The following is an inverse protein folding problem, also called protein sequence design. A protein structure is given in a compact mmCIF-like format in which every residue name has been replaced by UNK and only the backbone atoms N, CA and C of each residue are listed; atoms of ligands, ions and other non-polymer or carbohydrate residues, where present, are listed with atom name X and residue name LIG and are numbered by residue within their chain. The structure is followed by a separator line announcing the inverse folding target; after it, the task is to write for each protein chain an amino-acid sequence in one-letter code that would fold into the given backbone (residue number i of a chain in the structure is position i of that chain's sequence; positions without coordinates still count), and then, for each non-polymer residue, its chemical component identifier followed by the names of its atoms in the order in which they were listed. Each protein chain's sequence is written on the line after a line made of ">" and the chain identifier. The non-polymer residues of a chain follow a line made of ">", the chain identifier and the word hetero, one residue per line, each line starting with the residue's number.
data_IF_756031971919
#
_entry.id   IF_756031971919
#
_cell.length_a   1.000
_cell.length_b   1.000
_cell.length_c   1.000
_cell.angle_alpha   90.00
_cell.angle_beta   90.00
_cell.angle_gamma   90.00
#
_symmetry.space_group_name_H-M   'P 1'
#
loop_
_entity.id
_entity.type
_entity.pdbx_description
1 polymer ?
#
# COMPACT_ATOMS: atom_id res chain seq x y z
N UNK A 1 -60.78 2.19 -60.13
CA UNK A 1 -61.71 2.38 -58.62
C UNK A 1 -61.63 1.36 -58.08
N UNK A 2 -61.24 1.33 -56.84
CA UNK A 2 -60.89 0.82 -55.17
C UNK A 2 -60.29 -0.84 -55.07
N UNK A 3 -58.66 -0.87 -55.14
CA UNK A 3 -58.58 -1.34 -53.68
C UNK A 3 -58.63 -2.43 -53.20
N UNK A 4 -57.61 -3.69 -53.33
CA UNK A 4 -57.09 -3.80 -52.12
C UNK A 4 -57.96 -4.36 -50.78
N UNK A 5 -58.17 -6.19 -50.43
CA UNK A 5 -57.53 -6.45 -49.14
C UNK A 5 -57.12 -8.30 -49.46
N UNK A 6 -56.20 -8.62 -49.03
CA UNK A 6 -55.67 -9.27 -47.66
C UNK A 6 -56.21 -10.85 -47.32
N UNK A 7 -54.97 -11.10 -46.63
CA UNK A 7 -55.03 -12.50 -45.89
C UNK A 7 -55.13 -13.78 -46.51
N UNK A 8 -54.50 -14.55 -46.90
CA UNK A 8 -54.34 -16.15 -47.09
C UNK A 8 -53.20 -16.54 -46.24
N UNK A 9 -53.45 -17.26 -44.75
CA UNK A 9 -53.34 -18.17 -43.87
C UNK A 9 -53.75 -19.65 -43.55
N UNK A 10 -52.96 -20.07 -43.93
CA UNK A 10 -52.84 -21.96 -43.60
C UNK A 10 -51.23 -22.73 -43.56
N UNK A 11 -51.30 -23.24 -42.79
CA UNK A 11 -49.77 -24.13 -42.89
C UNK A 11 -48.54 -23.99 -42.25
N UNK A 12 -48.32 -24.36 -41.06
CA UNK A 12 -47.34 -24.50 -40.81
C UNK A 12 -46.55 -25.70 -40.48
N UNK A 13 -44.83 -25.91 -40.75
CA UNK A 13 -44.64 -27.54 -40.27
C UNK A 13 -44.29 -27.41 -39.10
N UNK A 14 -44.29 -28.38 -38.40
CA UNK A 14 -43.72 -28.49 -36.83
C UNK A 14 -42.15 -29.26 -37.14
N UNK A 15 -41.38 -28.46 -35.70
CA UNK A 15 -39.64 -28.68 -35.49
C UNK A 15 -39.45 -30.06 -35.28
N UNK A 16 -38.57 -30.58 -35.92
CA UNK A 16 -37.78 -32.24 -35.77
C UNK A 16 -37.08 -32.14 -33.81
N UNK A 17 -37.83 -33.01 -33.45
CA UNK A 17 -36.97 -33.38 -31.82
C UNK A 17 -35.28 -33.64 -31.84
N UNK A 18 -34.86 -33.00 -31.57
CA UNK A 18 -32.92 -33.21 -30.86
C UNK A 18 -33.56 -34.45 -29.86
N UNK A 19 -32.71 -35.29 -30.15
CA UNK A 19 -32.29 -36.69 -28.73
C UNK A 19 -31.56 -36.03 -27.56
N UNK A 20 -31.79 -36.08 -26.36
CA UNK A 20 -30.59 -35.32 -25.65
C UNK A 20 -29.34 -36.86 -25.47
N UNK A 21 -27.96 -36.03 -25.17
CA UNK A 21 -26.70 -36.55 -25.31
C UNK A 21 -26.85 -37.41 -23.74
N UNK A 22 -26.11 -38.55 -24.04
CA UNK A 22 -25.92 -39.79 -22.70
C UNK A 22 -24.68 -38.85 -21.87
N UNK A 23 -24.64 -39.23 -20.18
CA UNK A 23 -23.32 -38.72 -19.59
C UNK A 23 -22.02 -39.66 -19.44
N UNK A 24 -20.89 -39.17 -19.99
CA UNK A 24 -20.02 -39.98 -20.16
C UNK A 24 -19.71 -40.30 -18.54
N UNK A 25 -18.95 -41.82 -18.60
CA UNK A 25 -18.97 -42.41 -17.20
C UNK A 25 -17.43 -42.10 -16.62
N UNK A 26 -17.45 -42.16 -15.10
CA UNK A 26 -16.22 -42.06 -14.11
C UNK A 26 -15.32 -42.36 -14.25
N UNK A 27 -14.01 -42.21 -14.50
CA UNK A 27 -13.47 -43.18 -14.24
C UNK A 27 -12.45 -43.25 -12.35
N UNK A 28 -12.91 -44.25 -11.38
CA UNK A 28 -12.26 -44.72 -10.59
C UNK A 28 -10.60 -44.56 -10.31
N UNK A 29 -10.31 -44.30 -9.31
CA UNK A 29 -8.87 -44.31 -8.69
C UNK A 29 -8.33 -45.18 -8.42
N UNK A 30 -7.34 -45.94 -9.29
CA UNK A 30 -6.50 -47.43 -8.68
C UNK A 30 -5.64 -47.10 -7.58
N UNK A 31 -5.58 -47.63 -6.59
CA UNK A 31 -4.22 -47.81 -5.61
C UNK A 31 -2.58 -48.39 -6.16
N UNK A 32 -2.03 -48.08 -5.30
CA UNK A 32 -0.24 -48.52 -5.79
C UNK A 32 -0.14 -49.87 -6.10
N UNK A 33 0.53 -50.11 -6.73
CA UNK A 33 1.27 -51.53 -7.14
C UNK A 33 2.87 -51.49 -6.44
N UNK A 34 3.43 -52.23 -5.40
CA UNK A 34 4.13 -52.78 -4.89
C UNK A 34 4.95 -53.52 -6.04
N UNK A 35 6.34 -52.92 -6.30
CA UNK A 35 7.38 -53.62 -7.48
C UNK A 35 8.20 -53.82 -7.08
N UNK A 36 8.97 -54.87 -6.13
CA UNK A 36 10.68 -54.58 -6.18
C UNK A 36 11.48 -54.80 -7.34
N UNK A 37 12.44 -54.12 -7.65
CA UNK A 37 13.56 -54.23 -8.17
C UNK A 37 14.92 -54.44 -8.01
N UNK A 38 15.67 -55.66 -7.65
CA UNK A 38 16.68 -56.10 -7.36
C UNK A 38 17.87 -55.20 -7.96
N UNK A 39 19.50 -55.38 -7.38
CA UNK A 39 20.55 -54.50 -7.53
C UNK A 39 21.24 -54.37 -9.03
N UNK A 40 21.81 -53.54 -9.18
CA UNK A 40 22.47 -53.44 -10.44
C UNK A 40 24.39 -53.11 -9.65
N UNK A 41 25.12 -54.09 -10.61
CA UNK A 41 27.01 -54.10 -9.46
C UNK A 41 27.68 -52.87 -9.65
N UNK A 42 28.20 -52.62 -8.65
CA UNK A 42 29.19 -51.94 -8.15
C UNK A 42 30.61 -52.23 -9.27
N UNK A 43 30.96 -50.44 -9.99
CA UNK A 43 32.40 -50.56 -10.42
C UNK A 43 33.20 -49.32 -9.60
N UNK A 44 34.37 -49.45 -9.82
CA UNK A 44 35.28 -49.01 -8.66
C UNK A 44 35.11 -47.58 -8.31
N UNK A 45 35.81 -47.36 -6.98
CA UNK A 45 35.53 -46.10 -6.53
C UNK A 45 36.87 -44.68 -6.82
N UNK A 46 36.46 -43.58 -7.01
CA UNK A 46 37.10 -42.35 -6.96
C UNK A 46 36.95 -41.66 -5.87
N UNK A 47 37.63 -41.02 -4.83
CA UNK A 47 37.77 -40.66 -3.65
C UNK A 47 36.43 -39.29 -3.79
N UNK A 48 35.72 -38.70 -2.97
CA UNK A 48 34.52 -38.23 -2.79
C UNK A 48 35.54 -36.76 -1.99
N UNK A 49 35.81 -35.69 -2.60
CA UNK A 49 35.93 -34.54 -2.08
C UNK A 49 34.62 -33.83 -1.56
N UNK A 50 34.50 -33.77 -0.46
CA UNK A 50 33.67 -32.98 0.23
C UNK A 50 33.59 -31.52 0.06
N UNK A 51 33.64 -31.00 -1.19
CA UNK A 51 33.09 -29.56 -1.69
C UNK A 51 31.85 -29.14 -1.03
N UNK A 52 32.05 -28.67 0.27
CA UNK A 52 30.58 -28.21 0.51
C UNK A 52 29.95 -26.90 -0.25
N UNK A 53 29.03 -27.36 -0.83
CA UNK A 53 27.68 -26.54 -1.91
C UNK A 53 27.45 -25.39 -0.52
N UNK A 54 28.95 -24.09 -0.67
CA UNK A 54 28.18 -22.95 -0.60
C UNK A 54 26.85 -22.52 -1.51
N UNK A 55 25.64 -22.46 -0.84
CA UNK A 55 24.72 -22.04 -1.27
C UNK A 55 25.06 -20.73 -1.47
N UNK A 56 25.67 -20.52 -2.58
CA UNK A 56 25.42 -18.87 -3.34
C UNK A 56 23.82 -18.62 -3.24
N UNK A 57 23.53 -17.58 -2.40
CA UNK A 57 22.37 -16.77 -2.82
C UNK A 57 22.77 -15.82 -3.93
N UNK A 58 22.15 -16.82 -5.00
CA UNK A 58 21.86 -15.87 -5.91
C UNK A 58 21.24 -14.67 -5.61
N UNK A 59 22.07 -13.35 -5.32
CA UNK A 59 21.28 -12.11 -5.26
C UNK A 59 20.68 -11.36 -6.67
N UNK A 60 19.39 -12.18 -6.17
CA UNK A 60 18.48 -11.47 -7.23
C UNK A 60 18.04 -10.09 -7.17
N UNK A 61 18.97 -8.97 -7.52
CA UNK A 61 18.76 -7.92 -8.53
C UNK A 61 17.92 -6.79 -7.63
N UNK A 62 17.37 -7.07 -6.22
CA UNK A 62 16.99 -5.94 -5.85
C UNK A 62 17.83 -5.42 -4.42
N UNK A 63 19.45 -5.45 -4.61
CA UNK A 63 19.83 -5.00 -3.94
C UNK A 63 20.84 -3.48 -4.15
N UNK A 64 20.67 -2.95 -5.45
CA UNK A 64 21.13 -2.49 -5.98
C UNK A 64 20.72 -1.05 -5.95
N UNK A 65 19.96 -0.66 -4.72
CA UNK A 65 19.39 0.13 -3.96
C UNK A 65 20.09 1.15 -3.06
N UNK A 66 20.85 0.51 -2.57
CA UNK A 66 21.59 1.19 -1.63
C UNK A 66 23.31 0.86 -1.24
N UNK A 67 24.57 0.14 -2.36
CA UNK A 67 25.40 0.21 -2.34
C UNK A 67 26.49 1.41 -2.64
N UNK A 68 25.84 2.60 -2.68
CA UNK A 68 26.49 3.30 -3.15
C UNK A 68 27.47 4.42 -2.10
N UNK A 69 26.94 3.78 -0.82
CA UNK A 69 27.69 5.11 0.50
C UNK A 69 28.81 3.69 1.35
N UNK A 70 29.25 2.77 0.86
CA UNK A 70 30.06 1.68 1.50
C UNK A 70 31.27 1.43 1.09
N UNK A 71 31.84 2.37 -0.21
CA UNK A 71 33.17 2.22 -0.48
C UNK A 71 34.23 3.65 -0.32
N UNK A 72 35.06 2.81 1.03
CA UNK A 72 36.05 4.09 1.12
C UNK A 72 36.83 2.83 1.69
N UNK A 73 37.91 1.88 0.78
CA UNK A 73 38.50 0.97 1.37
C UNK A 73 39.43 1.64 2.52
N UNK A 74 39.80 1.44 3.47
CA UNK A 74 40.87 1.58 4.63
C UNK A 74 41.96 -0.36 3.97
N UNK A 75 43.07 -0.42 3.52
CA UNK A 75 43.34 -1.43 3.53
C UNK A 75 44.19 -1.84 5.42
N UNK A 76 43.80 -3.43 5.68
CA UNK A 76 43.71 -3.90 6.94
C UNK A 76 45.35 -3.82 7.19
N UNK A 77 46.15 -2.80 8.13
CA UNK A 77 47.48 -2.91 9.04
C UNK A 77 46.72 -4.16 9.88
N UNK A 78 47.88 -5.39 10.03
CA UNK A 78 47.41 -6.03 10.70
C UNK A 78 48.33 -5.95 12.18
N UNK A 79 47.13 -6.28 13.21
CA UNK A 79 47.78 -6.44 14.57
C UNK A 79 46.45 -7.39 15.16
N UNK A 80 47.32 -8.34 15.66
CA UNK A 80 46.75 -9.45 16.47
C UNK A 80 45.82 -8.43 17.82
N UNK A 81 44.56 -8.80 17.78
CA UNK A 81 43.58 -8.18 18.51
C UNK A 81 42.38 -9.58 18.94
N UNK A 82 42.48 -10.04 20.22
CA UNK A 82 41.99 -11.14 20.54
C UNK A 82 40.65 -10.62 20.75
N UNK A 83 39.78 -11.88 19.82
CA UNK A 83 38.22 -12.01 19.33
C UNK A 83 37.83 -11.84 21.01
N UNK A 84 37.42 -10.65 21.74
CA UNK A 84 36.29 -10.35 22.36
C UNK A 84 34.85 -10.45 21.57
N UNK A 85 33.97 -11.25 22.13
CA UNK A 85 32.99 -11.30 21.63
C UNK A 85 31.98 -10.16 22.09
N UNK A 86 31.18 -9.64 20.84
CA UNK A 86 30.69 -8.56 21.64
C UNK A 86 29.36 -8.56 22.71
N UNK A 87 29.14 -7.31 23.50
CA UNK A 87 28.80 -8.01 24.80
C UNK A 87 27.64 -7.80 24.80
N UNK A 88 26.90 -9.09 24.93
CA UNK A 88 25.45 -9.37 24.81
C UNK A 88 24.89 -8.63 25.97
N UNK A 89 23.70 -7.13 25.80
CA UNK A 89 23.02 -6.59 26.72
C UNK A 89 22.00 -7.57 26.77
N UNK A 90 21.43 -7.82 27.83
CA UNK A 90 20.14 -8.73 28.40
C UNK A 90 18.97 -7.20 28.03
N UNK A 91 17.85 -7.55 27.07
CA UNK A 91 16.80 -7.13 27.13
C UNK A 91 15.96 -5.98 28.74
N UNK A 92 16.20 -4.78 28.77
CA UNK A 92 15.57 -4.01 29.62
C UNK A 92 14.12 -4.09 29.70
N UNK A 93 14.07 -4.28 31.06
CA UNK A 93 12.53 -4.60 31.78
C UNK A 93 11.57 -3.71 30.43
N UNK A 94 10.49 -4.03 30.52
CA UNK A 94 9.11 -3.85 30.17
C UNK A 94 8.84 -2.15 30.56
N UNK A 95 9.11 -0.98 30.06
CA UNK A 95 8.14 0.16 30.60
C UNK A 95 6.86 0.74 29.98
N UNK A 96 5.65 0.54 31.06
CA UNK A 96 4.50 1.57 30.47
C UNK A 96 4.71 2.16 29.27
N UNK A 97 3.79 1.96 28.29
CA UNK A 97 3.94 2.38 27.02
C UNK A 97 2.79 3.28 26.88
N UNK A 98 2.23 3.33 28.05
CA UNK A 98 0.71 4.65 27.40
C UNK A 98 0.88 5.71 28.06
N UNK A 99 1.76 6.53 27.74
CA UNK A 99 1.91 7.92 28.51
C UNK A 99 3.37 8.59 27.73
N UNK A 100 3.29 8.81 27.05
CA UNK A 100 4.39 9.93 26.06
C UNK A 100 4.08 10.95 25.20
N UNK A 101 4.15 12.18 24.77
CA UNK A 101 3.71 12.82 23.42
C UNK A 101 2.67 13.16 23.58
N UNK A 102 2.38 14.46 22.84
CA UNK A 102 1.10 15.19 22.78
C UNK A 102 0.87 15.01 20.95
N UNK A 103 -0.01 14.10 20.49
CA UNK A 103 0.26 14.55 19.41
C UNK A 103 -1.13 14.90 18.26
N UNK A 104 -1.08 15.74 16.87
CA UNK A 104 -2.14 16.60 16.70
C UNK A 104 -3.28 15.24 16.16
N UNK A 105 -4.33 15.53 16.11
CA UNK A 105 -5.77 14.41 15.79
C UNK A 105 -5.26 14.50 14.09
N UNK A 106 -5.48 13.03 13.77
CA UNK A 106 -5.74 12.54 12.65
C UNK A 106 -6.96 13.35 11.65
N UNK A 107 -6.57 14.28 10.80
CA UNK A 107 -7.67 15.00 10.07
C UNK A 107 -7.89 14.08 8.59
N UNK A 108 -6.88 13.36 8.45
CA UNK A 108 -7.41 12.59 7.15
C UNK A 108 -6.16 11.70 6.99
N UNK A 109 -6.43 10.62 5.86
CA UNK A 109 -5.03 9.92 5.51
C UNK A 109 -4.93 10.73 4.23
N UNK A 110 -3.42 10.61 3.64
CA UNK A 110 -2.82 10.47 2.90
C UNK A 110 -1.91 9.47 2.26
N UNK A 111 -2.54 8.46 1.20
CA UNK A 111 -1.93 7.35 0.87
C UNK A 111 -0.83 8.21 -0.57
N UNK A 112 0.62 7.54 -0.05
CA UNK A 112 2.00 7.93 -0.88
C UNK A 112 1.32 7.28 -2.34
N UNK A 113 1.30 7.71 -3.45
CA UNK A 113 2.25 7.44 -4.82
C UNK A 113 3.22 6.39 -5.63
N UNK A 114 3.91 8.09 -4.78
CA UNK A 114 5.61 7.93 -5.51
C UNK A 114 6.42 7.84 -4.08
N UNK A 115 7.33 7.39 -4.10
CA UNK A 115 9.00 7.52 -3.18
C UNK A 115 9.73 7.74 -3.98
N UNK A 116 10.24 8.83 -3.63
CA UNK A 116 11.90 9.09 -4.20
C UNK A 116 12.60 9.08 -3.41
N UNK A 117 13.96 8.23 -3.47
CA UNK A 117 15.32 8.34 -2.90
C UNK A 117 16.35 9.08 -3.52
N UNK A 118 16.80 10.32 -2.47
CA UNK A 118 17.93 10.25 -3.20
C UNK A 118 19.72 9.59 -3.00
N UNK A 119 20.23 9.71 -3.92
CA UNK A 119 21.43 9.47 -3.08
C UNK A 119 22.53 10.45 -2.22
N UNK A 120 21.87 11.19 -2.11
CA UNK A 120 21.76 12.21 -1.20
C UNK A 120 20.81 13.45 -0.55
N UNK A 121 21.13 14.28 -0.18
CA UNK A 121 19.94 15.45 0.48
C UNK A 121 19.25 16.03 -0.68
N UNK A 122 18.14 16.14 -0.90
CA UNK A 122 17.27 16.64 -2.34
C UNK A 122 16.93 18.06 -1.50
N UNK A 123 17.42 18.85 -2.25
CA UNK A 123 16.84 20.34 -1.73
C UNK A 123 16.04 20.93 -1.58
N UNK A 124 15.36 21.90 -1.28
CA UNK A 124 13.86 22.89 -0.80
C UNK A 124 13.44 23.57 -2.03
N UNK A 125 14.25 23.60 -2.89
CA UNK A 125 14.07 24.01 -4.40
C UNK A 125 13.25 22.77 -5.08
N UNK A 126 14.12 21.57 -5.42
CA UNK A 126 13.21 20.38 -5.67
C UNK A 126 12.33 19.95 -5.18
N UNK A 127 11.60 19.95 -4.02
CA UNK A 127 10.94 19.38 -3.08
C UNK A 127 9.61 20.76 -3.40
N UNK A 128 9.97 21.71 -3.14
CA UNK A 128 9.11 23.19 -3.87
C UNK A 128 8.52 22.61 -5.19
N UNK A 129 9.43 22.27 -6.21
CA UNK A 129 8.75 21.86 -7.31
C UNK A 129 8.14 21.02 -7.45
N UNK A 130 8.22 19.79 -6.82
CA UNK A 130 7.74 18.57 -7.09
C UNK A 130 6.33 19.02 -6.66
N UNK A 131 5.99 20.02 -5.71
CA UNK A 131 4.66 20.06 -4.98
C UNK A 131 4.03 21.21 -5.56
N UNK A 132 4.35 21.57 -7.05
CA UNK A 132 3.82 22.25 -8.09
C UNK A 132 3.49 21.59 -9.61
N UNK A 133 3.85 20.09 -9.21
CA UNK A 133 3.42 19.85 -10.52
C UNK A 133 2.11 18.53 -10.65
N UNK A 134 1.61 18.99 -11.66
CA UNK A 134 0.32 18.61 -11.82
C UNK A 134 -0.20 17.70 -11.35
N UNK A 135 -1.63 17.48 -10.71
CA UNK A 135 -2.03 16.37 -9.64
C UNK A 135 -1.37 16.05 -8.48
N UNK A 136 -0.43 16.31 -8.38
CA UNK A 136 0.66 16.04 -7.06
C UNK A 136 -0.68 17.19 -6.02
N UNK A 137 -1.11 16.30 -5.20
CA UNK A 137 -1.97 16.64 -3.87
C UNK A 137 -0.77 17.38 -2.82
N UNK A 138 -0.15 16.31 -2.27
CA UNK A 138 0.93 16.43 -1.07
C UNK A 138 2.13 15.92 -0.95
N UNK A 139 2.86 16.81 -0.61
CA UNK A 139 4.32 16.15 -0.70
C UNK A 139 5.01 16.49 0.79
N UNK A 140 5.81 15.46 1.26
CA UNK A 140 6.40 15.01 2.33
C UNK A 140 7.90 15.17 1.91
N UNK A 141 9.01 15.52 2.84
CA UNK A 141 10.31 14.98 2.50
C UNK A 141 10.61 14.51 4.04
N UNK A 142 11.46 13.49 4.06
CA UNK A 142 11.49 12.93 5.15
C UNK A 142 12.90 12.73 5.46
N UNK A 143 13.96 12.68 6.74
CA UNK A 143 15.77 12.04 6.93
C UNK A 143 15.39 10.89 6.39
N UNK A 144 16.27 10.03 6.39
CA UNK A 144 16.56 8.41 6.60
C UNK A 144 17.67 8.22 6.25
N UNK A 145 18.10 7.23 6.55
CA UNK A 145 19.33 6.14 6.54
C UNK A 145 19.31 5.01 7.26
N UNK A 146 20.00 4.14 6.96
CA UNK A 146 20.18 2.81 7.23
C UNK A 146 20.98 2.82 9.04
N UNK A 147 20.39 2.59 9.87
CA UNK A 147 20.93 2.01 11.58
C UNK A 147 20.75 0.59 11.19
N UNK A 148 21.96 0.41 12.78
CA UNK A 148 21.83 -1.22 13.08
C UNK A 148 20.94 -1.30 14.13
N UNK A 149 20.20 -2.43 14.16
CA UNK A 149 19.33 -2.61 15.50
C UNK A 149 19.27 -3.86 15.62
N UNK A 150 19.81 -4.67 16.76
CA UNK A 150 19.99 -6.35 17.08
C UNK A 150 21.03 -6.83 16.28
N UNK A 151 22.20 -6.26 16.08
CA UNK A 151 23.18 -6.21 14.91
C UNK A 151 22.73 -6.77 13.31
N UNK A 152 21.90 -5.98 13.31
CA UNK A 152 21.31 -6.06 11.67
C UNK A 152 21.32 -4.61 11.15
N UNK A 153 21.25 -4.34 9.81
CA UNK A 153 20.89 -3.15 9.04
C UNK A 153 19.25 -3.15 9.14
N UNK A 154 18.81 -1.91 9.18
CA UNK A 154 17.64 -1.62 9.63
C UNK A 154 17.59 -0.41 8.39
N UNK A 155 16.78 -0.19 7.60
CA UNK A 155 15.68 1.27 6.75
C UNK A 155 15.14 2.08 7.40
N UNK A 156 15.46 3.39 8.38
CA UNK A 156 14.23 4.17 9.48
C UNK A 156 14.73 5.36 8.71
N UNK A 157 13.19 5.84 8.52
CA UNK A 157 12.86 7.42 8.72
C UNK A 157 13.02 8.00 10.09
N UNK A 158 13.20 9.05 9.58
CA UNK A 158 12.99 10.69 10.84
C UNK A 158 11.98 11.75 10.32
N UNK A 159 10.89 11.19 11.38
CA UNK A 159 9.41 11.94 10.87
C UNK A 159 9.27 12.60 11.90
N UNK A 160 8.00 14.18 12.03
CA UNK A 160 7.44 14.12 12.84
C UNK A 160 6.06 13.59 12.81
N UNK A 161 5.92 12.91 14.02
CA UNK A 161 4.56 12.46 14.49
C UNK A 161 3.13 12.82 13.63
N UNK A 162 3.05 13.82 13.98
CA UNK A 162 1.95 14.90 13.93
C UNK A 162 1.43 14.84 12.41
N UNK A 163 2.51 15.16 11.75
CA UNK A 163 2.61 15.63 10.00
C UNK A 163 2.67 14.17 9.13
N UNK A 164 3.16 13.20 9.80
CA UNK A 164 3.38 12.26 9.02
C UNK A 164 2.65 10.88 9.49
N UNK A 165 2.12 10.79 10.23
CA UNK A 165 1.34 9.65 11.01
C UNK A 165 -0.19 9.72 9.10
N UNK A 166 -0.41 10.85 8.81
CA UNK A 166 -1.64 10.52 7.40
C UNK A 166 -0.77 9.69 6.16
N UNK A 167 0.50 9.68 6.56
CA UNK A 167 1.79 9.05 5.01
C UNK A 167 1.58 7.55 5.60
N UNK A 168 1.12 6.77 6.64
CA UNK A 168 0.86 5.54 6.67
C UNK A 168 -0.57 4.95 6.44
N UNK A 169 -0.22 3.30 6.26
CA UNK A 169 -1.50 2.65 6.21
C UNK A 169 -2.75 3.05 6.94
N UNK A 170 -3.78 3.30 6.98
CA UNK A 170 -5.23 3.99 7.79
C UNK A 170 -4.87 3.13 9.34
N UNK A 171 -4.93 1.58 9.23
CA UNK A 171 -4.73 0.73 10.51
C UNK A 171 -3.16 1.44 11.52
N UNK A 172 -2.15 1.77 11.17
CA UNK A 172 -1.16 2.52 11.32
C UNK A 172 -1.35 4.11 11.97
N UNK A 173 -1.87 4.90 11.24
CA UNK A 173 -2.36 6.00 10.93
C UNK A 173 -3.24 6.61 12.29
N UNK A 174 -4.26 5.50 12.48
CA UNK A 174 -5.31 5.30 13.55
C UNK A 174 -4.73 5.09 14.77
N UNK A 175 -3.43 4.19 14.91
CA UNK A 175 -3.28 4.06 16.12
C UNK A 175 -2.39 5.13 17.11
N UNK A 176 -3.43 5.98 17.61
CA UNK A 176 -2.73 6.95 18.42
C UNK A 176 -1.51 6.66 19.85
N UNK A 177 -1.79 5.70 19.89
CA UNK A 177 -0.78 5.23 21.06
C UNK A 177 0.51 5.05 20.15
N UNK A 178 0.61 4.41 19.05
CA UNK A 178 2.11 4.10 18.42
C UNK A 178 2.10 5.35 18.47
N UNK A 179 1.80 6.82 17.86
CA UNK A 179 2.24 8.09 17.12
C UNK A 179 2.73 8.87 18.35
N UNK A 180 1.99 8.61 19.61
CA UNK A 180 2.37 9.27 21.26
C UNK A 180 4.04 8.45 21.57
N UNK A 181 4.03 7.25 20.93
CA UNK A 181 5.33 6.32 21.69
C UNK A 181 5.99 7.27 20.75
N UNK A 182 6.19 7.57 19.37
CA UNK A 182 6.49 8.04 18.53
C UNK A 182 7.02 9.71 18.98
N UNK A 183 6.19 10.44 19.24
CA UNK A 183 6.09 11.74 19.74
C UNK A 183 7.01 11.39 21.54
N UNK A 184 7.22 10.71 22.14
CA UNK A 184 7.94 10.35 23.14
C UNK A 184 9.32 10.08 22.97
N UNK A 185 10.10 9.87 21.69
CA UNK A 185 11.21 9.36 21.57
C UNK A 185 11.45 8.12 21.74
N UNK A 186 10.51 7.31 21.38
CA UNK A 186 10.34 5.38 21.06
C UNK A 186 10.15 5.49 19.96
N UNK A 187 11.01 4.61 19.49
CA UNK A 187 10.76 4.19 17.91
C UNK A 187 9.64 3.30 17.71
N UNK A 188 9.43 2.84 16.30
CA UNK A 188 8.13 2.34 15.79
C UNK A 188 8.64 1.43 14.76
N UNK A 189 8.51 0.23 14.47
CA UNK A 189 8.89 -0.92 13.55
C UNK A 189 7.86 -1.30 12.80
N UNK A 190 7.96 -2.05 11.97
CA UNK A 190 7.20 -3.01 10.92
C UNK A 190 6.85 -3.99 11.09
N UNK A 191 5.84 -4.76 11.29
CA UNK A 191 5.37 -6.49 11.70
C UNK A 191 6.65 -6.89 11.25
N UNK A 192 6.68 -6.71 10.16
CA UNK A 192 8.41 -7.74 9.92
C UNK A 192 9.37 -7.78 10.15
N UNK A 193 10.04 -6.28 10.30
CA UNK A 193 10.81 -5.91 11.45
C UNK A 193 11.05 -6.35 13.13
N UNK A 194 9.51 -6.42 13.47
CA UNK A 194 9.59 -6.83 14.97
C UNK A 194 9.68 -8.24 14.89
N UNK A 195 9.00 -8.85 14.16
CA UNK A 195 8.94 -10.60 14.10
C UNK A 195 10.22 -11.00 13.95
N UNK A 196 11.31 -10.41 12.37
CA UNK A 196 12.57 -10.83 12.28
C UNK A 196 13.54 -10.47 13.31
N UNK A 197 13.59 -9.80 14.18
CA UNK A 197 14.72 -8.75 15.02
C UNK A 197 14.58 -9.07 16.67
N UNK A 198 12.93 -10.05 16.87
CA UNK A 198 12.35 -10.75 17.96
C UNK A 198 12.18 -9.08 19.01
N UNK A 199 11.74 -8.58 18.21
CA UNK A 199 11.55 -7.18 19.59
C UNK A 199 10.17 -7.26 19.98
N UNK A 200 10.24 -6.47 21.16
CA UNK A 200 8.90 -6.65 22.05
C UNK A 200 8.43 -5.10 22.39
N UNK A 201 7.32 -4.11 22.53
CA UNK A 201 7.41 -3.13 22.38
C UNK A 201 7.51 -2.75 24.24
N UNK A 202 7.85 -1.71 24.58
CA UNK A 202 8.38 -1.21 26.03
C UNK A 202 9.64 -1.50 26.00
N UNK A 203 10.37 -2.46 25.44
CA UNK A 203 11.83 -2.51 25.89
C UNK A 203 13.21 -1.85 24.89
N UNK A 204 14.10 -1.72 26.09
CA UNK A 204 14.92 -0.86 24.92
C UNK A 204 16.30 -1.12 24.26
N UNK A 205 16.42 -0.90 23.30
CA UNK A 205 17.34 -1.23 22.43
C UNK A 205 18.19 -0.60 22.12
N UNK A 206 19.72 -0.53 22.04
CA UNK A 206 20.91 -0.08 21.13
C UNK A 206 20.64 0.04 20.01
N UNK A 207 20.54 0.74 19.57
CA UNK A 207 20.57 1.52 17.59
C UNK A 207 21.48 2.41 17.50
N UNK A 208 22.36 1.77 16.83
CA UNK A 208 23.95 2.09 16.16
C UNK A 208 23.51 3.09 14.43
N UNK A 209 23.56 4.37 15.06
CA UNK A 209 23.92 4.93 13.52
C UNK A 209 24.94 5.83 13.64
N UNK A 210 25.35 7.13 13.78
CA UNK A 210 25.98 7.93 14.01
C UNK A 210 26.61 7.92 15.55
N UNK A 211 25.71 8.33 16.60
CA UNK A 211 25.94 7.53 17.54
C UNK A 211 24.57 6.34 18.26
N UNK A 212 25.02 5.71 19.63
CA UNK A 212 24.24 4.64 19.71
C UNK A 212 23.09 4.60 21.12
N UNK A 213 22.38 5.66 20.85
CA UNK A 213 21.47 5.79 21.95
C UNK A 213 20.69 4.33 22.22
N UNK A 214 20.26 4.31 23.70
CA UNK A 214 19.06 2.69 24.19
C UNK A 214 17.90 3.71 24.28
N UNK A 215 17.04 3.25 22.70
CA UNK A 215 16.11 3.35 22.37
C UNK A 215 15.02 2.68 22.56
N UNK A 216 13.78 2.98 23.29
CA UNK A 216 12.66 1.83 23.70
C UNK A 216 11.57 1.91 22.60
N UNK A 217 11.29 0.47 22.18
CA UNK A 217 10.37 0.01 21.21
C UNK A 217 8.89 0.76 21.43
N UNK A 218 8.40 1.67 20.64
CA UNK A 218 6.81 2.15 20.90
C UNK A 218 5.63 1.21 20.39
N UNK A 219 5.61 0.06 19.56
CA UNK A 219 5.38 -0.49 18.95
C UNK A 219 5.76 -1.08 17.55
N UNK A 220 4.67 -1.73 16.84
CA UNK A 220 4.78 -2.15 15.42
C UNK A 220 3.33 -1.67 14.65
N UNK A 221 3.72 -1.70 13.35
CA UNK A 221 2.30 -1.01 12.26
C UNK A 221 3.02 -1.03 11.38
N UNK A 222 2.09 -1.82 10.42
CA UNK A 222 2.18 -1.44 8.71
C UNK A 222 2.88 -0.24 8.50
N UNK A 223 3.88 0.12 7.84
CA UNK A 223 4.26 1.40 7.52
C UNK A 223 4.26 2.13 6.09
N UNK A 224 3.50 1.06 5.47
CA UNK A 224 2.79 1.67 4.17
C UNK A 224 3.77 1.54 3.11
N UNK A 225 5.91 1.76 3.70
CA UNK A 225 6.47 2.16 2.64
C UNK A 225 7.47 1.15 2.75
N UNK A 226 7.60 0.70 1.06
CA UNK A 226 8.53 -0.64 0.92
C UNK A 226 9.68 -0.02 1.40
N UNK A 227 10.39 -1.20 2.18
CA UNK A 227 12.02 -1.23 2.60
C UNK A 227 12.24 0.05 3.27
N UNK A 228 11.10 0.68 4.34
CA UNK A 228 11.22 1.43 5.14
C UNK A 228 10.88 -0.11 6.57
N UNK A 229 11.77 0.07 7.18
CA UNK A 229 11.59 -0.98 9.00
C UNK A 229 11.41 0.01 9.83
N UNK A 230 11.81 0.68 10.04
CA UNK A 230 11.93 1.56 11.44
C UNK A 230 11.14 3.58 11.00
N UNK A 231 10.65 3.65 12.03
CA UNK A 231 10.33 5.36 12.43
C UNK A 231 10.90 5.59 13.86
N UNK A 232 11.70 6.88 13.55
CA UNK A 232 12.44 7.70 14.76
C UNK A 232 11.70 8.93 15.01
N UNK A 233 11.69 9.77 15.71
CA UNK A 233 11.52 10.76 15.86
C UNK A 233 12.67 12.20 14.84
N UNK A 234 12.39 13.32 14.51
CA UNK A 234 13.21 13.92 14.12
C UNK A 234 14.57 13.99 15.11
N UNK A 235 14.42 14.16 16.50
CA UNK A 235 15.39 14.52 17.37
C UNK A 235 15.72 12.99 17.03
N UNK A 236 15.59 11.68 17.63
CA UNK A 236 16.41 10.41 17.67
C UNK A 236 16.92 10.29 16.09
N UNK A 237 16.57 10.71 15.12
CA UNK A 237 16.81 10.42 13.82
C UNK A 237 18.04 11.79 13.31
N UNK A 238 18.07 13.00 14.21
CA UNK A 238 19.64 13.79 14.17
C UNK A 238 20.99 12.94 15.08
N UNK A 239 20.15 12.80 16.42
CA UNK A 239 21.26 12.09 17.51
C UNK A 239 21.59 10.87 16.03
N UNK A 240 20.89 9.31 15.85
CA UNK A 240 21.37 8.50 15.03
C UNK A 240 22.10 9.18 13.48
N UNK A 241 21.86 10.45 13.38
CA UNK A 241 23.02 11.20 11.97
C UNK A 241 22.20 10.69 10.49
N UNK A 242 20.77 10.69 10.58
CA UNK A 242 19.81 10.24 9.42
C UNK A 242 19.95 11.43 8.33
N UNK A 243 20.10 11.46 7.26
CA UNK A 243 20.25 12.42 6.60
C UNK A 243 19.25 13.40 5.64
N UNK A 244 18.80 14.53 6.14
CA UNK A 244 17.64 15.40 6.21
C UNK A 244 17.20 15.50 4.71
N UNK A 245 15.87 14.95 3.96
CA UNK A 245 15.21 15.44 2.61
C UNK A 245 15.91 14.00 2.18
N UNK A 246 16.30 13.35 2.27
CA UNK A 246 16.96 11.81 1.39
C UNK A 246 15.78 11.63 0.88
N UNK A 247 14.88 11.55 1.17
CA UNK A 247 13.41 10.69 0.89
C UNK A 247 12.40 11.72 0.53
N UNK A 248 11.66 11.74 -0.61
CA UNK A 248 10.54 12.26 -0.33
C UNK A 248 8.90 11.21 -1.06
N UNK A 249 8.02 11.55 -0.80
CA UNK A 249 6.69 11.13 -0.45
C UNK A 249 5.68 11.88 -1.02
N UNK A 250 5.36 11.43 -2.05
CA UNK A 250 4.39 12.13 -3.23
C UNK A 250 3.10 11.59 -3.21
N UNK A 251 1.79 12.29 -2.72
CA UNK A 251 0.48 12.04 -3.22
C UNK A 251 -0.10 12.93 -4.66
N UNK A 252 -0.55 12.16 -5.07
CA UNK A 252 -0.98 12.44 -6.22
C UNK A 252 -2.45 11.61 -6.71
N UNK A 253 -3.28 12.21 -6.29
CA UNK A 253 -4.53 11.24 -6.26
C UNK A 253 -5.58 11.39 -7.31
N UNK A 254 -5.59 10.24 -8.47
CA UNK A 254 -6.15 10.12 -9.48
C UNK A 254 -5.47 10.32 -10.58
N UNK A 255 -4.13 10.62 -9.93
CA UNK A 255 -2.98 10.63 -11.25
C UNK A 255 -2.80 8.89 -11.66
N UNK A 256 -1.82 8.81 -12.94
CA UNK A 256 -1.31 7.55 -13.82
C UNK A 256 0.18 7.88 -12.80
N UNK A 257 0.38 6.69 -12.12
CA UNK A 257 1.60 6.79 -10.86
C UNK A 257 2.95 6.64 -12.40
N UNK A 258 2.82 6.01 -12.78
CA UNK A 258 3.96 5.90 -13.83
C UNK A 258 4.12 7.80 -14.74
N UNK A 259 3.36 8.41 -14.75
CA UNK A 259 3.31 9.72 -14.89
C UNK A 259 3.82 10.81 -13.94
N UNK A 260 3.32 10.50 -12.71
CA UNK A 260 4.25 11.03 -11.79
C UNK A 260 5.60 10.56 -11.68
N UNK A 261 5.75 9.48 -11.38
CA UNK A 261 7.01 9.05 -11.39
C UNK A 261 7.83 9.91 -12.67
N UNK A 262 7.65 9.76 -13.62
CA UNK A 262 8.15 10.70 -14.74
C UNK A 262 8.90 11.55 -14.48
N UNK A 263 7.95 12.45 -14.10
CA UNK A 263 7.43 14.04 -13.74
C UNK A 263 8.44 14.07 -12.40
N UNK A 264 8.10 13.87 -11.36
CA UNK A 264 9.01 13.47 -10.43
C UNK A 264 10.43 13.50 -10.97
N UNK A 265 10.86 12.17 -11.75
CA UNK A 265 12.39 12.07 -11.97
C UNK A 265 12.95 12.93 -12.92
N UNK A 266 12.31 13.81 -13.71
CA UNK A 266 12.86 15.04 -14.24
C UNK A 266 12.96 16.14 -13.07
N UNK A 267 12.38 16.38 -12.25
CA UNK A 267 12.53 17.47 -11.33
C UNK A 267 13.52 17.27 -10.33
N UNK A 268 13.92 15.69 -10.02
CA UNK A 268 15.02 15.49 -9.14
C UNK A 268 16.48 15.08 -10.29
N UNK A 269 16.14 14.76 -11.49
CA UNK A 269 17.12 14.27 -11.91
C UNK A 269 18.05 13.13 -12.20
N UNK A 270 19.16 12.78 -12.23
CA UNK A 270 19.86 11.55 -12.36
C UNK A 270 20.54 11.20 -10.94
N UNK A 271 20.59 10.31 -10.22
CA UNK A 271 20.85 9.49 -9.16
C UNK A 271 20.05 9.63 -8.08
N UNK A 272 18.65 9.57 -8.00
CA UNK A 272 17.32 9.62 -7.49
C UNK A 272 16.49 8.21 -7.74
N UNK A 273 16.27 7.04 -7.11
CA UNK A 273 15.84 6.27 -7.40
C UNK A 273 13.79 6.42 -6.91
N UNK A 274 13.34 6.74 -7.98
CA UNK A 274 12.07 7.56 -7.72
C UNK A 274 10.56 5.54 -7.99
N UNK A 275 10.42 5.55 -6.85
CA UNK A 275 9.63 4.38 -6.85
C UNK A 275 7.92 4.55 -7.48
N UNK A 276 7.39 4.01 -7.95
CA UNK A 276 5.76 3.67 -8.10
C UNK A 276 4.95 2.30 -7.20
N UNK A 277 5.11 3.20 -6.02
CA UNK A 277 3.88 2.70 -4.75
C UNK A 277 3.12 1.26 -5.54
N UNK A 278 2.53 1.82 -6.34
CA UNK A 278 1.50 1.01 -7.25
C UNK A 278 1.97 -0.41 -8.06
N UNK A 279 3.16 -0.38 -8.65
CA UNK A 279 3.30 -1.88 -8.63
C UNK A 279 3.56 -2.92 -7.67
N UNK A 280 3.30 -4.11 -8.18
CA UNK A 280 2.79 -5.69 -7.66
C UNK A 280 3.61 -5.89 -6.32
N UNK A 281 4.65 -5.38 -7.01
CA UNK A 281 6.41 -5.83 -5.85
C UNK A 281 6.14 -5.22 -4.16
N UNK A 282 5.45 -4.28 -4.46
CA UNK A 282 5.58 -2.99 -3.32
C UNK A 282 4.52 -3.41 -3.01
N UNK A 283 3.41 -3.72 -3.26
CA UNK A 283 1.87 -3.81 -2.52
C UNK A 283 1.86 -5.44 -1.87
N UNK A 284 2.78 -6.27 -1.87
CA UNK A 284 3.08 -7.48 -1.32
C UNK A 284 4.06 -7.08 -0.05
N UNK A 285 4.77 -6.47 -0.24
CA UNK A 285 6.40 -6.20 0.73
C UNK A 285 5.65 -5.13 1.70
N UNK A 286 4.93 -4.75 1.82
CA UNK A 286 4.00 -3.43 2.78
C UNK A 286 3.11 -3.97 3.80
N UNK A 287 3.52 -5.54 4.52
CA UNK A 287 2.71 -6.07 4.87
C UNK A 287 0.85 -5.82 5.53
N UNK A 288 0.54 -6.81 4.06
CA UNK A 288 -1.30 -7.08 4.33
C UNK A 288 -1.86 -6.31 3.47
N UNK A 289 -2.83 -7.03 2.38
CA UNK A 289 -3.31 -6.29 1.40
C UNK A 289 -4.09 -5.69 1.15
N UNK A 290 -4.30 -4.31 2.22
CA UNK A 290 -4.53 -3.12 1.98
C UNK A 290 -4.18 -2.55 0.97
N UNK A 291 -4.84 -2.15 0.18
CA UNK A 291 -4.26 -0.93 -1.10
C UNK A 291 -4.10 0.23 -0.95
N UNK A 292 -2.86 0.81 -1.76
CA UNK A 292 -1.76 1.66 -1.30
C UNK A 292 -2.44 3.12 -1.97
N UNK A 293 -3.33 3.06 -2.46
CA UNK A 293 -3.77 4.48 -3.90
C UNK A 293 -5.38 4.12 -3.39
N UNK A 294 -6.13 5.33 -3.68
CA UNK A 294 -7.14 5.90 -3.82
C UNK A 294 -8.22 4.87 -5.27
N UNK A 295 -6.87 4.76 -6.03
CA UNK A 295 -7.20 4.23 -7.92
C UNK A 295 -7.45 2.76 -6.89
N UNK A 296 -6.48 2.01 -6.48
CA UNK A 296 -6.55 0.35 -6.03
C UNK A 296 -7.62 0.12 -5.03
N UNK A 297 -7.99 1.27 -4.26
CA UNK A 297 -9.61 1.31 -3.17
C UNK A 297 -10.57 1.56 -4.15
N UNK A 298 -10.53 2.42 -5.52
CA UNK A 298 -11.71 2.36 -6.15
C UNK A 298 -12.13 0.55 -6.92
N UNK A 299 -11.14 -0.10 -7.35
CA UNK A 299 -10.66 -1.14 -8.27
C UNK A 299 -11.57 -2.21 -7.02
N UNK A 300 -11.10 -2.69 -5.75
CA UNK A 300 -11.01 -3.20 -5.05
C UNK A 300 -12.92 -2.80 -4.39
N UNK A 301 -12.86 -1.88 -4.32
CA UNK A 301 -14.26 -1.46 -3.81
C UNK A 301 -15.73 -1.83 -5.04
N UNK A 302 -15.20 -1.48 -5.79
CA UNK A 302 -16.13 -2.19 -7.26
C UNK A 302 -16.28 -3.37 -7.12
N UNK A 303 -14.92 -4.13 -6.81
CA UNK A 303 -15.66 -5.28 -6.83
C UNK A 303 -16.35 -6.16 -5.55
N UNK A 304 -17.18 -4.96 -4.97
CA UNK A 304 -18.09 -5.96 -3.36
C UNK A 304 -19.31 -5.25 -4.79
N UNK A 305 -19.57 -4.72 -5.60
CA UNK A 305 -20.72 -4.98 -6.45
C UNK A 305 -20.94 -5.32 -7.82
N UNK A 306 -20.99 -6.85 -8.26
CA UNK A 306 -20.81 -7.24 -9.58
C UNK A 306 -21.66 -6.11 -10.37
N UNK A 307 -20.96 -5.93 -11.40
CA UNK A 307 -21.18 -4.88 -12.77
C UNK A 307 -20.97 -3.64 -12.37
N UNK A 308 -20.72 -2.90 -11.16
CA UNK A 308 -20.23 -1.52 -10.95
C UNK A 308 -19.00 -1.32 -11.53
N UNK A 309 -18.66 -0.27 -11.98
CA UNK A 309 -17.34 -0.03 -12.76
C UNK A 309 -16.56 0.89 -11.67
N UNK A 310 -15.04 0.04 -11.62
CA UNK A 310 -14.27 1.30 -10.59
C UNK A 310 -14.33 2.58 -10.89
N UNK A 311 -13.91 2.93 -12.52
CA UNK A 311 -14.39 4.10 -12.89
C UNK A 311 -15.44 5.20 -12.59
N UNK A 312 -16.47 4.20 -11.88
CA UNK A 312 -17.32 5.29 -11.34
C UNK A 312 -17.53 5.70 -10.18
N UNK A 313 -16.87 4.83 -9.58
CA UNK A 313 -16.40 5.39 -8.50
C UNK A 313 -15.23 6.63 -8.40
N UNK A 314 -14.12 6.24 -9.04
CA UNK A 314 -13.06 7.03 -9.26
C UNK A 314 -13.99 8.80 -9.49
N UNK A 315 -14.82 8.57 -10.90
CA UNK A 315 -15.41 9.83 -10.98
C UNK A 315 -15.99 10.76 -10.09
N UNK A 316 -17.02 9.45 -9.26
CA UNK A 316 -17.51 9.94 -8.06
C UNK A 316 -16.49 10.93 -7.19
N UNK A 317 -15.64 9.94 -6.51
CA UNK A 317 -14.61 10.82 -5.66
C UNK A 317 -13.74 11.80 -6.11
N UNK A 318 -13.67 11.93 -7.30
CA UNK A 318 -12.94 12.48 -7.96
C UNK A 318 -14.00 14.14 -7.71
N UNK A 319 -15.20 13.91 -8.20
CA UNK A 319 -16.05 15.53 -8.31
C UNK A 319 -16.31 15.59 -6.48
N UNK A 320 -16.36 14.94 -5.72
CA UNK A 320 -16.88 14.98 -4.55
C UNK A 320 -16.01 15.64 -3.60
N UNK A 321 -14.14 15.78 -3.35
CA UNK A 321 -13.44 15.25 -3.12
C UNK A 321 -12.10 16.05 -3.83
N UNK A 322 -11.59 16.05 -5.15
CA UNK A 322 -10.64 15.59 -5.84
C UNK A 322 -9.75 14.57 -5.41
N UNK A 323 -10.69 13.15 -4.82
CA UNK A 323 -9.89 11.86 -4.45
C UNK A 323 -9.52 12.04 -2.68
N UNK A 324 -10.14 12.45 -2.10
CA UNK A 324 -9.58 12.96 -0.57
C UNK A 324 -9.01 14.00 -0.56
N UNK A 325 -8.78 15.07 -1.59
CA UNK A 325 -7.88 16.45 -1.24
C UNK A 325 -8.69 17.35 -0.58
N UNK A 326 -10.43 17.53 -1.15
CA UNK A 326 -11.02 18.01 0.23
C UNK A 326 -12.44 17.70 0.41
N UNK A 327 -11.98 17.02 1.90
CA UNK A 327 -12.62 15.99 2.70
C UNK A 327 -13.66 16.60 3.54
N UNK A 328 -14.20 18.04 3.25
CA UNK A 328 -14.83 18.85 3.85
C UNK A 328 -14.75 19.00 5.48
N UNK A 329 -15.88 19.62 6.32
CA UNK A 329 -17.23 19.46 5.76
C UNK A 329 -17.74 20.45 4.80
N UNK A 330 -18.33 19.87 3.71
CA UNK A 330 -18.77 21.19 2.88
C UNK A 330 -19.81 21.78 3.74
N UNK A 331 -19.97 23.13 3.07
CA UNK A 331 -21.78 24.03 3.41
C UNK A 331 -22.72 23.10 3.95
N UNK A 332 -23.17 21.83 3.46
CA UNK A 332 -23.84 21.50 3.55
C UNK A 332 -23.83 20.15 4.52
N UNK A 333 -22.42 19.78 5.16
CA UNK A 333 -22.38 19.11 6.40
C UNK A 333 -21.62 18.13 5.55
N UNK A 334 -21.48 17.49 4.26
CA UNK A 334 -21.15 16.32 3.40
C UNK A 334 -19.43 16.13 4.29
N UNK A 335 -19.01 15.45 4.70
CA UNK A 335 -17.59 14.73 4.99
C UNK A 335 -16.97 13.60 4.56
N UNK A 336 -15.75 13.72 4.25
CA UNK A 336 -14.72 12.36 3.86
C UNK A 336 -14.84 12.85 2.38
N UNK A 337 -13.89 11.40 1.96
CA UNK A 337 -13.39 11.62 0.81
C UNK A 337 -14.43 11.38 -0.47
N UNK A 338 -15.57 10.71 0.12
CA UNK A 338 -16.71 10.32 -0.84
C UNK A 338 -18.09 11.10 -0.48
N UNK A 339 -17.78 12.05 0.28
CA UNK A 339 -18.83 13.72 0.67
C UNK A 339 -20.06 12.66 1.26
N UNK A 340 -20.13 11.76 2.08
CA UNK A 340 -21.29 11.39 2.83
C UNK A 340 -22.15 12.29 3.35
N UNK A 341 -23.15 12.46 3.58
CA UNK A 341 -24.03 12.91 4.61
C UNK A 341 -24.37 12.00 5.52
N UNK A 342 -23.56 12.64 7.68
CA UNK A 342 -23.52 11.86 8.61
C UNK A 342 -25.15 10.63 8.15
N UNK A 343 -25.98 11.55 8.04
CA UNK A 343 -27.79 10.14 7.72
C UNK A 343 -27.07 8.89 7.01
N UNK A 344 -26.78 9.43 5.77
CA UNK A 344 -26.51 8.67 4.60
C UNK A 344 -25.15 7.23 5.17
N UNK A 345 -24.36 7.97 5.91
CA UNK A 345 -22.98 7.23 6.42
C UNK A 345 -23.66 6.25 7.37
N UNK A 346 -25.00 6.48 8.41
CA UNK A 346 -25.29 5.92 9.51
C UNK A 346 -26.20 4.47 9.01
N UNK A 347 -26.64 4.47 7.27
CA UNK A 347 -27.17 3.13 6.69
C UNK A 347 -26.04 2.41 6.03
N UNK A 348 -25.06 3.12 5.44
CA UNK A 348 -23.74 2.87 4.45
C UNK A 348 -22.85 3.03 4.78
N UNK A 349 -22.13 3.40 5.46
CA UNK A 349 -21.28 3.45 6.65
C UNK A 349 -20.82 1.63 6.87
N UNK A 350 -19.29 1.14 5.98
CA UNK A 350 -18.94 -0.08 6.37
C UNK A 350 -17.40 -0.02 6.98
N UNK A 351 -16.90 -0.65 7.75
CA UNK A 351 -15.34 -0.70 8.42
C UNK A 351 -14.77 -1.63 7.32
N UNK A 352 -14.32 -1.18 6.16
CA UNK A 352 -13.72 -1.52 4.77
C UNK A 352 -12.37 -2.22 5.17
N UNK A 353 -11.60 -1.44 5.97
CA UNK A 353 -10.24 -1.92 6.14
C UNK A 353 -10.17 -3.14 7.57
N UNK A 354 -11.47 -3.39 8.48
CA UNK A 354 -11.75 -4.01 9.43
C UNK A 354 -10.76 -4.26 10.91
N UNK A 355 -10.65 -2.53 11.37
CA UNK A 355 -9.77 -2.01 12.51
C UNK A 355 -11.32 -1.66 13.41
N UNK A 356 -12.83 -2.50 12.72
CA UNK A 356 -13.63 -2.57 14.00
C UNK A 356 -14.48 -1.27 14.09
N UNK A 357 -14.18 -0.04 12.87
CA UNK A 357 -14.83 0.88 13.14
C UNK A 357 -15.06 1.62 11.99
N UNK A 358 -16.28 1.64 11.57
CA UNK A 358 -16.73 2.21 10.28
C UNK A 358 -16.37 3.74 10.25
N UNK A 359 -15.11 4.68 9.59
CA UNK A 359 -14.82 5.94 9.90
C UNK A 359 -15.07 6.99 8.55
N UNK A 360 -15.95 8.10 8.64
CA UNK A 360 -16.43 8.73 7.28
C UNK A 360 -15.35 9.27 6.73
N UNK A 361 -14.64 9.38 7.75
CA UNK A 361 -13.10 10.28 7.13
C UNK A 361 -11.78 9.29 6.31
N UNK A 362 -12.21 8.10 7.04
CA UNK A 362 -11.15 7.13 6.12
C UNK A 362 -11.61 6.82 4.85
N UNK A 363 -10.83 6.93 3.61
CA UNK A 363 -10.84 6.67 2.73
C UNK A 363 -10.75 4.98 2.02
N UNK A 364 -10.84 4.10 3.14
CA UNK A 364 -11.01 2.37 3.35
C UNK A 364 -12.21 2.10 3.57
N UNK A 365 -12.96 2.77 4.42
CA UNK A 365 -14.27 2.69 4.57
C UNK A 365 -15.30 3.22 3.83
N UNK A 366 -14.95 5.01 3.69
CA UNK A 366 -15.98 5.87 2.66
C UNK A 366 -15.78 5.57 1.20
N UNK A 367 -14.37 5.05 0.54
CA UNK A 367 -14.72 4.50 -0.82
C UNK A 367 -15.47 3.14 -0.83
N UNK A 368 -15.70 2.07 -0.01
CA UNK A 368 -16.66 1.06 0.09
C UNK A 368 -18.03 0.95 0.25
N UNK A 369 -18.52 2.05 1.51
CA UNK A 369 -19.18 2.73 1.63
C UNK A 369 -20.05 3.37 0.52
N UNK A 370 -19.24 4.21 -0.29
CA UNK A 370 -19.74 4.61 -1.71
C UNK A 370 -20.63 3.57 -2.50
N UNK A 371 -19.47 2.50 -2.97
CA UNK A 371 -19.50 1.23 -3.42
C UNK A 371 -21.04 0.20 -2.88
N UNK A 372 -20.94 0.10 -1.47
CA UNK A 372 -21.82 -0.35 -1.10
C UNK A 372 -23.59 0.49 -1.57
N UNK A 373 -23.73 1.58 -1.26
CA UNK A 373 -24.65 2.67 -1.84
C UNK A 373 -24.70 2.53 -2.98
N UNK A 374 -24.26 2.94 -4.01
CA UNK A 374 -24.36 2.87 -5.06
C UNK A 374 -25.09 1.29 -5.95
N UNK A 375 -24.79 0.37 -5.02
CA UNK A 375 -24.84 -1.34 -5.56
C UNK A 375 -26.69 -1.35 -4.95
N UNK A 376 -27.21 -0.85 -3.18
CA UNK A 376 -28.33 -0.69 -2.83
C UNK A 376 -29.50 0.34 -4.13
N UNK A 377 -28.99 1.08 -4.60
CA UNK A 377 -29.46 1.64 -5.80
C UNK A 377 -29.17 1.24 -7.20
N UNK A 378 -28.43 0.20 -7.37
CA UNK A 378 -29.03 -0.82 -8.47
C UNK A 378 -27.64 -0.58 -9.78
N UNK A 379 -27.08 0.36 -9.38
CA UNK A 379 -25.30 0.41 -9.87
C UNK A 379 -25.27 -0.46 -10.94
N UNK A 380 -25.11 -1.45 -10.40
CA UNK A 380 -24.55 -2.69 -11.13
C UNK A 380 -25.55 -3.49 -12.14
N UNK A 381 -26.34 -2.90 -12.28
CA UNK A 381 -27.29 -3.35 -13.70
C UNK A 381 -26.76 -2.88 -14.61
N UNK A 382 -25.82 -1.72 -14.86
CA UNK A 382 -25.60 -0.65 -15.81
C UNK A 382 -26.75 0.23 -16.54
N UNK A 383 -26.44 0.62 -17.56
CA UNK A 383 -27.77 1.31 -18.27
C UNK A 383 -28.26 2.60 -17.47
N UNK A 384 -29.95 2.52 -17.43
CA UNK A 384 -30.75 3.32 -16.48
C UNK A 384 -30.91 3.15 -14.99
N UNK A 385 -30.21 1.94 -14.17
CA UNK A 385 -30.15 1.87 -13.20
C UNK A 385 -28.72 2.47 -12.21
N UNK A 386 -27.71 2.14 -13.43
CA UNK A 386 -26.62 2.89 -13.31
C UNK A 386 -26.55 4.44 -13.13
N UNK A 387 -27.60 5.07 -13.63
CA UNK A 387 -27.88 6.49 -14.14
C UNK A 387 -28.80 7.05 -13.25
N UNK A 388 -29.86 6.02 -12.34
CA UNK A 388 -30.73 6.37 -11.20
C UNK A 388 -29.57 6.45 -9.87
N UNK A 389 -28.67 5.26 -9.77
CA UNK A 389 -28.03 5.23 -8.55
C UNK A 389 -27.08 6.40 -8.51
N UNK A 390 -26.35 6.82 -9.56
CA UNK A 390 -25.46 7.89 -9.73
C UNK A 390 -26.67 9.26 -9.75
N UNK A 391 -27.92 9.49 -9.72
CA UNK A 391 -28.99 10.48 -9.50
C UNK A 391 -29.32 10.73 -7.95
N UNK A 392 -29.18 9.19 -7.32
CA UNK A 392 -29.53 9.00 -5.68
C UNK A 392 -28.40 9.47 -5.08
N UNK A 393 -27.42 9.16 -5.51
CA UNK A 393 -26.13 10.01 -4.70
C UNK A 393 -25.76 11.58 -4.88
N UNK A 394 -26.51 12.50 -5.62
CA UNK A 394 -26.48 13.43 -6.10
C UNK A 394 -27.93 13.99 -7.32
N UNK A 395 -28.77 14.10 -6.30
CA UNK A 395 -30.06 14.92 -6.94
C UNK A 395 -29.78 15.61 -9.01
N UNK A 396 -29.10 15.50 -8.86
CA UNK A 396 -28.97 16.73 -10.26
C UNK A 396 -28.52 16.18 -11.43
N UNK A 397 -28.85 15.75 -12.95
CA UNK A 397 -28.23 15.06 -13.99
C UNK A 397 -27.54 15.65 -14.77
N UNK A 398 -27.11 16.94 -14.47
CA UNK A 398 -25.87 17.57 -14.65
C UNK A 398 -24.30 16.68 -13.88
N UNK A 399 -24.91 16.34 -12.54
CA UNK A 399 -23.76 15.52 -11.89
C UNK A 399 -23.66 14.39 -12.32
N UNK A 400 -24.81 13.62 -13.14
CA UNK A 400 -24.74 12.08 -13.41
C UNK A 400 -24.16 12.32 -14.79
N UNK A 401 -24.48 13.21 -15.63
CA UNK A 401 -23.48 13.14 -16.52
C UNK A 401 -21.94 13.28 -16.95
N UNK A 402 -21.86 14.43 -15.72
CA UNK A 402 -20.45 14.76 -15.28
C UNK A 402 -19.77 13.34 -14.86
N UNK A 403 -20.14 13.07 -13.77
CA UNK A 403 -19.82 11.25 -13.78
C UNK A 403 -19.40 10.26 -14.42
N UNK A 404 -20.85 10.22 -15.48
CA UNK A 404 -20.33 9.25 -16.74
C UNK A 404 -19.05 9.24 -17.54
N UNK A 405 -19.56 11.01 -17.60
CA UNK A 405 -17.97 11.28 -18.93
C UNK A 405 -16.93 11.15 -18.12
N UNK A 406 -16.54 11.80 -16.45
CA UNK A 406 -15.19 11.28 -16.31
C UNK A 406 -14.90 9.92 -16.14
N UNK A 407 -16.34 8.86 -15.91
CA UNK A 407 -15.76 7.31 -15.98
C UNK A 407 -15.66 6.73 -17.08
N UNK A 408 -16.05 7.24 -17.83
CA UNK A 408 -15.24 7.37 -19.52
C UNK A 408 -14.11 7.58 -19.58
N UNK A 409 -13.96 8.30 -19.31
CA UNK A 409 -12.14 9.24 -19.42
C UNK A 409 -11.48 8.81 -18.57
N UNK A 410 -11.61 8.23 -17.11
CA UNK A 410 -10.89 7.01 -16.81
C UNK A 410 -10.86 5.77 -17.64
N UNK A 411 -11.71 4.96 -17.79
CA UNK A 411 -11.48 3.91 -18.72
C UNK A 411 -11.07 3.78 -19.77
N UNK A 412 -11.19 4.90 -20.49
CA UNK A 412 -10.11 4.92 -21.88
C UNK A 412 -8.67 5.34 -21.23
N UNK A 413 -8.52 6.05 -20.25
CA UNK A 413 -6.85 5.99 -20.05
C UNK A 413 -6.26 4.95 -19.08
N UNK A 414 -7.23 4.38 -18.31
CA UNK A 414 -6.55 3.26 -17.11
C UNK A 414 -6.89 1.71 -17.26
N UNK A 415 -7.83 1.57 -18.39
CA UNK A 415 -8.12 0.08 -18.88
C UNK A 415 -7.40 -0.03 -20.42
#
# INVERSE_FOLDING_TARGET
>A
MADDDWVARGGAPQPALRRPARPKPEKKPRGPRRGYARPRRRGPARPLVITGIALLAVATASGGVYTALTTQEVEPAASDAEQAAPPSVPPGDPVNVAQGGQVAPLQRVVPPDVLAVGGGSISDAKIKKIGKLGRVGDVVAVAGGAVQLQGRQVNAFAVDPSSFRSWTSPGTAKKTELWEALAADRFVVSPAAAEQLQLAAGTRYPVVGRSMPALTMGGSGDLGLPGIDMLVSEKSGADLGLVRNVAVLVNAPGAEPGKVVEAVTKVLGPGTDVLNLHKAEYRSRAGGGSPTSYMDLYKKAAGTCPGLSWTVLAAIGQVESSHGRNVGPSSAGALGPMQFMPATWKAYGVDGDGDGKADIMNPYDAIPGAAKYLCANGAGRGGKQLYNAIWHYNHAHWYVQKVLGLAKAYAARYD
#
